data_IF_361754565996
#
_entry.id   IF_361754565996
#
_cell.length_a   1.000
_cell.length_b   1.000
_cell.length_c   1.000
_cell.angle_alpha   90.00
_cell.angle_beta   90.00
_cell.angle_gamma   90.00
#
_symmetry.space_group_name_H-M   'P 1'
#
loop_
_entity.id
_entity.type
_entity.pdbx_description
1 polymer ?
#
# COMPACT_ATOMS: atom_id res chain seq x y z
N UNK A 1 -0.49 -23.38 30.31
CA UNK A 1 -2.00 -23.77 30.97
C UNK A 1 -2.55 -22.67 29.82
N UNK A 2 -3.52 -22.64 28.68
CA UNK A 2 -4.45 -22.13 27.98
C UNK A 2 -4.63 -22.83 26.65
N UNK A 3 -4.74 -23.69 26.25
CA UNK A 3 -5.40 -24.83 25.35
C UNK A 3 -6.80 -24.02 25.04
N UNK A 4 -7.07 -23.48 23.97
CA UNK A 4 -8.28 -23.24 23.44
C UNK A 4 -8.98 -24.63 22.04
N UNK A 5 -9.17 -25.71 22.00
CA UNK A 5 -9.64 -26.50 21.46
C UNK A 5 -11.07 -25.85 21.03
N UNK A 6 -11.14 -25.62 19.91
CA UNK A 6 -12.09 -24.77 18.94
C UNK A 6 -12.54 -26.46 18.49
N UNK A 7 -13.71 -27.19 19.90
CA UNK A 7 -14.43 -28.48 19.65
C UNK A 7 -15.63 -27.80 18.69
N UNK A 8 -15.58 -28.17 17.12
CA UNK A 8 -16.92 -27.96 16.32
C UNK A 8 -17.05 -29.41 16.41
N UNK A 9 -18.02 -29.90 17.51
CA UNK A 9 -19.22 -31.02 17.67
C UNK A 9 -20.33 -30.75 16.48
N UNK A 10 -20.43 -31.47 15.85
CA UNK A 10 -21.05 -31.51 14.65
C UNK A 10 -21.80 -32.73 14.63
N UNK A 11 -23.32 -32.66 15.57
CA UNK A 11 -23.94 -34.40 15.34
C UNK A 11 -24.80 -34.23 13.61
N UNK A 12 -24.24 -35.46 13.64
CA UNK A 12 -24.85 -35.52 12.26
C UNK A 12 -24.92 -37.54 12.07
N UNK A 13 -26.20 -37.86 11.75
CA UNK A 13 -26.25 -39.37 11.20
C UNK A 13 -25.17 -39.90 10.40
N UNK A 14 -24.57 -40.76 10.77
CA UNK A 14 -23.48 -41.49 10.05
C UNK A 14 -23.13 -40.61 8.99
N UNK A 15 -22.55 -39.45 9.36
CA UNK A 15 -21.74 -38.58 8.84
C UNK A 15 -20.22 -39.33 7.99
N UNK A 16 -20.10 -39.03 7.14
CA UNK A 16 -17.89 -39.35 7.21
C UNK A 16 -17.38 -38.46 7.65
N UNK A 17 -16.27 -39.03 9.07
CA UNK A 17 -15.49 -38.40 9.90
C UNK A 17 -14.71 -37.93 9.21
N UNK A 18 -14.36 -36.59 9.70
CA UNK A 18 -13.65 -35.54 9.02
C UNK A 18 -12.39 -35.08 10.35
N UNK A 19 -11.35 -35.88 9.86
CA UNK A 19 -10.56 -35.56 11.18
C UNK A 19 -9.30 -34.38 10.61
N UNK A 20 -8.89 -32.79 11.55
CA UNK A 20 -8.06 -32.07 10.87
C UNK A 20 -6.59 -32.71 11.16
N UNK A 21 -5.73 -32.23 10.13
CA UNK A 21 -4.08 -32.01 10.20
C UNK A 21 -3.62 -31.02 10.51
N UNK A 22 -4.26 -29.53 9.75
CA UNK A 22 -3.57 -28.65 10.09
C UNK A 22 -5.11 -27.76 9.92
N UNK A 23 -5.05 -26.19 10.48
CA UNK A 23 -5.90 -25.36 10.12
C UNK A 23 -6.42 -25.42 8.41
N UNK A 24 -5.44 -25.75 7.96
CA UNK A 24 -5.94 -26.01 5.82
C UNK A 24 -5.84 -26.75 5.45
N UNK A 25 -5.06 -28.57 6.32
CA UNK A 25 -5.79 -29.80 5.88
C UNK A 25 -5.98 -30.90 6.65
N UNK A 26 -7.04 -31.76 6.07
CA UNK A 26 -8.21 -32.14 6.61
C UNK A 26 -8.02 -33.68 5.76
N UNK A 27 -8.22 -34.86 6.84
CA UNK A 27 -8.55 -36.20 6.39
C UNK A 27 -10.17 -36.43 6.50
N UNK A 28 -10.61 -36.95 4.94
CA UNK A 28 -11.80 -37.28 5.37
C UNK A 28 -12.14 -38.46 4.30
N UNK A 29 -12.45 -39.78 4.88
CA UNK A 29 -12.78 -40.72 3.81
C UNK A 29 -12.07 -41.33 3.50
N UNK A 30 -10.82 -41.56 3.68
CA UNK A 30 -9.50 -42.02 3.19
C UNK A 30 -8.54 -40.94 2.29
N UNK A 31 -8.79 -40.05 2.09
CA UNK A 31 -8.53 -39.34 1.52
C UNK A 31 -7.78 -38.10 2.37
N UNK A 32 -6.83 -37.43 1.70
CA UNK A 32 -6.28 -36.29 2.23
C UNK A 32 -7.22 -34.19 1.44
N UNK A 33 -7.06 -33.77 2.29
CA UNK A 33 -7.89 -32.94 1.45
C UNK A 33 -7.05 -31.44 1.88
N UNK A 34 -7.01 -30.39 0.84
CA UNK A 34 -6.72 -28.86 1.55
C UNK A 34 -8.07 -28.24 1.19
N UNK A 35 -8.45 -27.12 2.40
CA UNK A 35 -9.35 -26.22 2.65
C UNK A 35 -8.40 -25.06 3.40
N UNK A 36 -8.70 -24.19 2.29
CA UNK A 36 -8.10 -22.56 2.93
C UNK A 36 -8.93 -21.99 4.28
N UNK A 37 -8.11 -21.86 4.83
CA UNK A 37 -8.61 -21.68 6.59
C UNK A 37 -9.84 -22.06 6.92
N UNK A 38 -10.26 -23.42 6.97
CA UNK A 38 -11.17 -23.97 7.07
C UNK A 38 -12.54 -23.33 7.29
N UNK A 39 -12.65 -22.59 5.53
CA UNK A 39 -13.65 -22.19 5.51
C UNK A 39 -15.25 -23.46 4.64
N UNK A 40 -14.87 -24.21 5.13
CA UNK A 40 -16.00 -25.35 4.83
C UNK A 40 -16.04 -26.03 3.75
N UNK A 41 -16.19 -27.29 3.60
CA UNK A 41 -16.11 -27.87 2.49
C UNK A 41 -17.22 -27.33 1.03
N UNK A 42 -17.81 -26.69 1.65
CA UNK A 42 -19.04 -26.08 0.94
C UNK A 42 -18.29 -24.89 0.27
N UNK A 43 -17.75 -24.68 0.43
CA UNK A 43 -16.90 -23.30 -0.05
C UNK A 43 -16.09 -23.61 -0.87
N UNK A 44 -15.12 -24.29 -1.09
CA UNK A 44 -14.12 -25.17 -1.66
C UNK A 44 -13.54 -25.82 -1.30
N UNK A 45 -13.24 -27.05 -1.86
CA UNK A 45 -11.87 -28.30 -0.72
C UNK A 45 -11.34 -28.82 -1.82
N UNK A 46 -10.39 -28.69 -2.01
CA UNK A 46 -9.26 -29.78 -2.98
C UNK A 46 -8.90 -31.04 -2.49
N UNK A 47 -9.74 -32.04 -2.93
CA UNK A 47 -9.21 -33.65 -2.86
C UNK A 47 -7.98 -33.58 -3.40
N UNK A 48 -7.45 -34.59 -2.32
CA UNK A 48 -5.36 -34.41 -3.19
C UNK A 48 -5.42 -35.57 -3.33
N UNK A 49 -4.31 -36.14 -4.13
CA UNK A 49 -3.77 -37.83 -4.70
C UNK A 49 -2.45 -37.38 -4.16
N UNK A 50 -2.31 -37.64 -2.76
CA UNK A 50 -1.39 -38.18 -1.50
C UNK A 50 -1.31 -39.25 -1.50
N UNK A 51 -0.25 -39.91 -0.92
CA UNK A 51 -0.09 -40.82 0.08
C UNK A 51 -0.27 -40.39 1.57
N UNK A 52 -1.58 -41.48 1.86
CA UNK A 52 -2.35 -40.66 3.14
C UNK A 52 -0.94 -41.09 4.41
N UNK A 53 -0.52 -42.22 4.28
CA UNK A 53 0.36 -43.36 5.05
C UNK A 53 1.64 -42.28 5.61
N UNK A 54 2.06 -41.52 4.39
CA UNK A 54 3.70 -40.74 4.93
C UNK A 54 3.23 -39.00 4.68
N UNK A 55 2.01 -38.95 4.88
CA UNK A 55 1.92 -37.25 4.45
C UNK A 55 2.31 -37.02 5.93
N UNK A 56 2.59 -35.60 5.32
CA UNK A 56 2.66 -34.76 6.52
C UNK A 56 2.54 -33.06 6.40
N UNK A 57 1.82 -32.21 7.18
CA UNK A 57 1.69 -31.15 7.05
C UNK A 57 3.07 -30.38 7.30
N UNK A 58 3.90 -29.39 6.30
CA UNK A 58 5.01 -28.98 6.98
C UNK A 58 5.13 -27.61 7.60
N UNK A 59 3.69 -26.87 7.45
CA UNK A 59 3.50 -25.09 7.60
C UNK A 59 2.06 -24.60 6.51
N UNK A 60 1.06 -24.39 7.42
CA UNK A 60 0.10 -23.43 6.65
C UNK A 60 -0.04 -24.38 5.48
N UNK A 61 -0.13 -23.55 4.17
CA UNK A 61 -0.72 -24.10 2.92
C UNK A 61 0.59 -24.92 2.37
N UNK A 62 1.94 -25.36 2.54
CA UNK A 62 2.84 -26.65 2.54
C UNK A 62 2.83 -27.52 3.07
N UNK A 63 2.89 -29.00 2.44
CA UNK A 63 2.68 -30.22 3.34
C UNK A 63 3.83 -30.97 2.03
N UNK A 64 3.46 -32.30 2.99
CA UNK A 64 4.43 -33.22 2.00
C UNK A 64 3.97 -34.91 2.29
N UNK A 65 4.65 -35.27 1.46
CA UNK A 65 4.48 -37.27 1.37
C UNK A 65 5.66 -37.64 0.73
N UNK A 66 5.93 -39.19 0.76
CA UNK A 66 7.13 -39.71 0.34
C UNK A 66 7.27 -39.14 -1.16
N UNK A 67 6.55 -39.27 -1.99
CA UNK A 67 6.76 -38.62 -3.28
C UNK A 67 6.69 -37.32 -3.57
N UNK A 68 5.98 -36.03 -3.09
CA UNK A 68 5.82 -34.87 -3.49
C UNK A 68 5.46 -34.06 -2.64
N UNK A 69 6.19 -32.67 -2.86
CA UNK A 69 5.67 -31.62 -1.73
C UNK A 69 4.55 -31.00 -2.52
N UNK A 70 3.40 -30.29 -1.65
CA UNK A 70 2.35 -29.88 -2.04
C UNK A 70 2.77 -28.73 -1.82
N UNK A 71 1.77 -27.62 -2.55
CA UNK A 71 1.49 -26.12 -1.79
C UNK A 71 -0.16 -25.87 -2.45
N UNK A 72 -0.97 -25.33 -1.21
CA UNK A 72 -2.40 -25.14 -1.24
C UNK A 72 -2.71 -26.61 -1.95
N UNK A 73 -1.97 -27.74 -1.25
CA UNK A 73 -2.43 -29.15 -2.23
C UNK A 73 -2.34 -29.76 -3.09
N UNK A 74 -1.50 -28.72 -4.02
CA UNK A 74 -0.75 -29.24 -5.58
C UNK A 74 0.02 -29.58 -5.49
N UNK A 75 0.83 -30.48 -5.95
CA UNK A 75 2.07 -31.23 -6.61
C UNK A 75 2.58 -30.41 -6.96
N UNK A 76 4.28 -30.15 -6.40
CA UNK A 76 4.78 -29.34 -7.30
C UNK A 76 6.24 -30.42 -7.24
N UNK A 77 6.66 -29.98 -9.17
CA UNK A 77 7.50 -30.55 -9.51
C UNK A 77 8.67 -30.34 -9.86
N UNK A 78 9.32 -28.83 -9.54
CA UNK A 78 10.17 -28.52 -9.46
C UNK A 78 11.34 -28.48 -8.17
N UNK A 79 10.31 -28.97 -7.22
CA UNK A 79 10.86 -28.94 -5.97
C UNK A 79 12.11 -30.39 -5.60
N UNK A 80 13.11 -30.35 -4.82
CA UNK A 80 13.61 -31.64 -4.22
C UNK A 80 13.16 -32.05 -2.59
N UNK A 81 12.08 -32.78 -3.02
CA UNK A 81 11.27 -33.34 -1.73
C UNK A 81 11.87 -33.83 -0.47
N UNK A 82 13.03 -34.41 -0.35
CA UNK A 82 13.87 -34.85 0.60
C UNK A 82 14.32 -33.37 1.62
N UNK A 83 14.90 -32.87 0.82
CA UNK A 83 15.69 -31.19 1.56
C UNK A 83 15.06 -30.00 1.41
N UNK A 84 13.31 -29.91 0.68
CA UNK A 84 12.42 -28.80 1.02
C UNK A 84 11.76 -28.85 2.35
N UNK A 85 11.50 -27.62 2.85
CA UNK A 85 11.48 -26.77 4.39
C UNK A 85 11.56 -25.39 3.85
N UNK A 86 10.90 -25.06 4.79
CA UNK A 86 10.77 -23.46 4.85
C UNK A 86 11.65 -22.57 6.06
N UNK A 87 12.43 -22.01 5.83
CA UNK A 87 13.37 -21.27 6.12
C UNK A 87 12.67 -19.82 6.54
N UNK A 88 12.63 -19.67 7.51
CA UNK A 88 12.01 -18.01 8.41
C UNK A 88 11.12 -18.41 7.09
N UNK A 89 9.68 -18.90 6.86
CA UNK A 89 8.90 -19.03 5.68
C UNK A 89 9.32 -18.62 4.71
N UNK A 90 10.34 -18.83 3.96
CA UNK A 90 11.12 -18.82 2.58
C UNK A 90 11.28 -20.54 2.02
N UNK A 91 10.30 -20.54 0.71
CA UNK A 91 10.33 -22.05 0.97
C UNK A 91 11.94 -22.39 -0.15
N UNK A 92 12.67 -23.24 0.45
CA UNK A 92 14.03 -23.00 -0.04
C UNK A 92 13.96 -24.98 -0.18
N UNK A 93 14.84 -25.73 -1.47
CA UNK A 93 15.62 -26.92 -1.04
C UNK A 93 17.37 -26.56 -1.03
N UNK A 94 17.87 -27.41 -1.37
CA UNK A 94 19.28 -27.74 -1.13
C UNK A 94 19.52 -27.00 -2.28
N UNK A 95 19.10 -26.58 -3.21
CA UNK A 95 19.91 -26.12 -4.54
C UNK A 95 19.31 -24.56 -4.51
N UNK A 96 17.50 -24.27 -4.53
CA UNK A 96 16.92 -23.31 -4.73
C UNK A 96 16.31 -22.57 -3.55
N UNK A 97 16.01 -21.43 -3.92
CA UNK A 97 14.70 -20.44 -3.57
C UNK A 97 13.50 -20.43 -4.24
N UNK A 98 12.47 -21.15 -3.67
CA UNK A 98 11.34 -20.54 -4.07
C UNK A 98 10.78 -19.52 -4.44
N UNK A 99 9.83 -19.21 -5.02
CA UNK A 99 8.30 -17.99 -4.87
C UNK A 99 7.49 -18.38 -5.32
N UNK A 100 6.14 -17.80 -4.75
CA UNK A 100 4.57 -17.93 -5.54
C UNK A 100 3.99 -17.54 -6.60
N UNK A 101 4.20 -17.59 -7.88
CA UNK A 101 3.62 -17.18 -8.77
C UNK A 101 2.10 -17.30 -8.69
N UNK A 102 0.99 -16.39 -9.56
CA UNK A 102 -0.28 -16.45 -10.11
C UNK A 102 -1.37 -15.67 -8.60
N UNK A 103 -2.80 -16.62 -8.76
CA UNK A 103 -3.62 -16.60 -7.67
C UNK A 103 -3.92 -17.87 -6.38
N UNK A 104 -4.05 -17.39 -5.87
CA UNK A 104 -4.34 -18.87 -4.73
C UNK A 104 -5.23 -19.31 -5.04
N UNK A 105 -6.06 -20.17 -4.99
CA UNK A 105 -6.95 -21.12 -5.31
C UNK A 105 -6.95 -22.31 -5.12
N UNK A 106 -7.83 -22.86 -3.77
CA UNK A 106 -8.28 -23.78 -3.85
C UNK A 106 -9.23 -24.58 -4.73
N UNK A 107 -9.96 -24.35 -5.53
CA UNK A 107 -11.03 -24.82 -6.47
C UNK A 107 -10.55 -24.69 -7.56
N UNK A 108 -9.37 -24.36 -8.26
CA UNK A 108 -8.84 -23.99 -9.39
C UNK A 108 -7.95 -25.19 -10.00
N UNK A 109 -8.02 -25.99 -11.02
CA UNK A 109 -6.86 -26.84 -11.07
C UNK A 109 -5.41 -26.63 -10.44
N UNK A 110 -4.77 -27.85 -10.37
CA UNK A 110 -3.23 -27.47 -10.66
C UNK A 110 -3.08 -27.62 -12.31
N UNK A 111 -2.92 -25.86 -12.40
CA UNK A 111 -2.06 -25.59 -13.59
C UNK A 111 -0.79 -24.93 -13.09
N UNK A 112 0.35 -25.50 -13.52
CA UNK A 112 1.41 -25.12 -13.89
C UNK A 112 1.90 -25.21 -11.98
N UNK A 113 3.54 -25.23 -12.30
CA UNK A 113 4.09 -25.03 -10.88
C UNK A 113 3.82 -23.84 -10.16
N UNK A 114 3.28 -23.68 -9.01
CA UNK A 114 3.30 -22.76 -8.35
C UNK A 114 4.18 -22.11 -7.26
N UNK A 115 5.09 -22.65 -6.78
CA UNK A 115 6.38 -22.78 -6.95
C UNK A 115 7.06 -22.83 -7.77
N UNK A 116 8.01 -21.39 -8.22
CA UNK A 116 8.96 -20.88 -9.18
C UNK A 116 10.31 -21.01 -8.95
N UNK A 117 11.15 -20.99 -9.08
CA UNK A 117 12.80 -20.62 -9.18
C UNK A 117 12.94 -19.14 -8.83
N UNK A 118 13.66 -18.78 -7.47
CA UNK A 118 14.36 -17.38 -7.89
C UNK A 118 15.70 -17.81 -8.61
N UNK A 119 15.87 -17.42 -9.71
CA UNK A 119 17.37 -17.40 -10.55
C UNK A 119 18.10 -16.85 -9.98
N UNK A 120 18.54 -17.73 -9.90
CA UNK A 120 20.78 -17.01 -9.15
C UNK A 120 20.54 -16.78 -7.77
N UNK A 121 19.96 -17.25 -6.97
CA UNK A 121 19.23 -17.32 -5.27
C UNK A 121 19.92 -18.24 -4.41
N UNK A 122 21.05 -17.87 -4.05
CA UNK A 122 21.65 -18.70 -3.05
C UNK A 122 21.08 -19.47 -1.56
N UNK A 123 20.32 -20.73 -1.91
CA UNK A 123 19.31 -21.10 -0.59
C UNK A 123 19.71 -21.21 0.97
N UNK A 124 21.26 -21.19 0.88
CA UNK A 124 21.82 -20.85 2.46
C UNK A 124 22.17 -19.79 3.01
N UNK A 125 21.77 -18.60 2.57
CA UNK A 125 22.04 -17.68 2.46
C UNK A 125 20.65 -16.64 2.28
N UNK A 126 19.90 -16.89 1.38
CA UNK A 126 18.71 -15.87 0.82
C UNK A 126 18.21 -15.28 2.46
N UNK A 127 17.55 -14.20 2.37
CA UNK A 127 16.84 -13.49 3.39
C UNK A 127 16.13 -12.40 2.68
N UNK A 128 15.06 -12.21 3.40
CA UNK A 128 14.34 -10.85 3.07
C UNK A 128 14.90 -9.62 3.74
N UNK A 129 14.72 -8.45 3.21
CA UNK A 129 15.18 -7.07 3.84
C UNK A 129 13.65 -6.14 3.73
N UNK A 130 12.16 -7.06 4.25
CA UNK A 130 10.82 -6.69 3.75
C UNK A 130 10.99 -5.29 4.74
N UNK A 131 11.68 -5.32 6.18
CA UNK A 131 11.76 -4.16 6.98
C UNK A 131 12.23 -3.13 6.37
N UNK A 132 13.26 -3.43 5.56
CA UNK A 132 14.00 -2.00 4.55
C UNK A 132 13.45 -1.14 3.44
N UNK A 133 12.87 -1.76 2.98
CA UNK A 133 12.25 -1.70 1.77
C UNK A 133 11.53 -3.21 1.58
N UNK A 134 9.78 -2.96 0.90
CA UNK A 134 9.52 -4.11 0.82
C UNK A 134 9.71 -4.85 -0.68
N UNK A 135 9.84 -5.98 -0.92
CA UNK A 135 10.18 -6.98 -1.94
C UNK A 135 11.80 -6.89 -2.29
N UNK A 136 12.45 -6.76 -1.50
CA UNK A 136 13.95 -6.11 -0.93
C UNK A 136 14.06 -7.83 -0.21
N UNK A 137 15.50 -8.21 -0.82
CA UNK A 137 15.91 -9.29 -0.31
C UNK A 137 17.51 -9.16 -0.90
N UNK A 138 18.02 -10.53 -0.58
CA UNK A 138 19.48 -10.65 -0.66
C UNK A 138 20.16 -11.56 -0.21
N UNK A 139 20.93 -12.32 -0.79
CA UNK A 139 21.85 -13.95 -0.49
C UNK A 139 23.16 -13.19 -0.16
N UNK A 140 24.70 -13.97 -0.48
CA UNK A 140 25.36 -13.60 -0.20
C UNK A 140 26.30 -12.64 -1.21
N UNK A 141 25.41 -12.84 -2.29
CA UNK A 141 26.75 -11.86 -3.75
C UNK A 141 25.40 -11.38 -4.38
N UNK A 142 24.50 -11.17 -4.11
CA UNK A 142 23.08 -10.04 -4.82
C UNK A 142 22.31 -9.80 -4.13
N UNK A 143 21.61 -8.85 -4.20
CA UNK A 143 20.09 -8.34 -4.03
C UNK A 143 19.76 -8.32 -5.57
N UNK A 144 18.46 -8.29 -4.17
CA UNK A 144 16.88 -9.41 -5.52
C UNK A 144 16.28 -8.48 -5.52
N UNK A 145 15.14 -7.57 -5.91
CA UNK A 145 13.65 -6.86 -5.65
C UNK A 145 13.18 -7.68 -6.62
N UNK A 146 11.40 -7.80 -6.17
CA UNK A 146 10.46 -8.54 -6.41
C UNK A 146 10.82 -9.96 -7.30
N UNK A 147 11.63 -10.25 -6.28
CA UNK A 147 12.70 -11.94 -6.99
C UNK A 147 13.30 -11.61 -8.33
N UNK A 148 14.07 -10.66 -8.77
CA UNK A 148 14.49 -10.55 -9.98
C UNK A 148 16.37 -9.43 -9.11
N UNK A 149 17.20 -10.37 -9.80
CA UNK A 149 18.80 -9.97 -9.45
C UNK A 149 19.02 -8.48 -9.74
N UNK A 150 19.74 -7.80 -8.67
CA UNK A 150 19.84 -6.18 -9.11
C UNK A 150 21.61 -6.13 -9.26
N UNK A 151 21.36 -5.30 -10.58
CA UNK A 151 23.19 -5.03 -10.56
C UNK A 151 23.15 -3.44 -9.79
N UNK A 152 24.12 -4.08 -8.99
CA UNK A 152 24.18 -2.77 -8.17
C UNK A 152 25.32 -3.04 -7.55
N UNK A 153 26.52 -2.46 -6.76
CA UNK A 153 27.28 -3.00 -5.72
C UNK A 153 27.37 -3.42 -4.51
N UNK A 154 27.15 -4.67 -4.12
CA UNK A 154 26.94 -5.72 -3.46
C UNK A 154 27.38 -4.92 -1.93
N UNK A 155 28.74 -4.48 -1.84
CA UNK A 155 29.47 -3.93 -0.45
C UNK A 155 28.87 -2.46 -0.20
N UNK A 156 28.41 -1.50 -1.25
CA UNK A 156 27.98 -0.14 -0.96
C UNK A 156 26.09 -0.22 -0.95
N UNK A 157 25.51 -1.08 -1.87
CA UNK A 157 24.05 -0.62 -2.14
C UNK A 157 23.49 -0.44 -0.47
N UNK A 158 22.76 0.49 -0.56
CA UNK A 158 22.09 1.25 0.77
C UNK A 158 20.65 1.68 0.58
N UNK A 159 19.52 1.32 1.03
CA UNK A 159 18.34 2.16 1.11
C UNK A 159 18.50 3.17 1.67
N UNK A 160 18.04 4.31 0.80
CA UNK A 160 18.08 5.67 1.28
C UNK A 160 16.86 6.37 1.71
N UNK A 161 15.58 5.64 1.07
CA UNK A 161 14.55 6.31 1.66
C UNK A 161 13.40 5.06 1.02
N UNK A 162 11.68 5.33 1.08
CA UNK A 162 11.06 4.42 0.23
C UNK A 162 11.03 4.65 -1.07
N UNK A 163 11.24 5.70 -1.50
CA UNK A 163 11.56 5.69 -3.35
C UNK A 163 13.07 5.61 -4.00
N UNK A 164 14.18 5.31 -3.22
CA UNK A 164 15.50 5.84 -3.56
C UNK A 164 16.21 4.48 -2.90
N UNK A 165 16.93 4.47 -3.66
CA UNK A 165 18.52 3.21 -3.48
C UNK A 165 19.65 3.92 -3.87
N UNK A 166 20.36 3.21 -3.21
CA UNK A 166 21.97 3.89 -3.97
C UNK A 166 23.03 2.84 -3.93
N UNK A 167 24.01 2.97 -4.58
CA UNK A 167 25.13 2.46 -4.45
C UNK A 167 26.49 3.44 -4.42
N UNK A 168 27.41 2.88 -4.54
CA UNK A 168 28.71 3.74 -5.05
C UNK A 168 29.14 4.52 -5.74
N UNK A 169 27.72 3.88 -6.87
CA UNK A 169 28.54 4.37 -8.24
C UNK A 169 27.21 5.63 -8.92
N UNK A 170 26.22 4.69 -8.30
CA UNK A 170 24.63 5.90 -8.69
C UNK A 170 23.54 5.31 -7.70
N UNK A 171 22.87 6.81 -7.88
CA UNK A 171 21.23 6.49 -7.65
C UNK A 171 20.40 5.61 -8.18
N UNK A 172 19.27 4.99 -7.44
CA UNK A 172 18.49 4.46 -8.31
C UNK A 172 17.22 4.94 -7.67
N UNK A 173 15.87 4.59 -8.50
CA UNK A 173 14.43 4.80 -8.24
C UNK A 173 14.06 3.52 -8.32
N UNK A 174 13.19 3.42 -6.82
CA UNK A 174 12.44 2.28 -6.74
C UNK A 174 11.18 2.53 -7.06
N UNK A 175 10.75 1.53 -7.77
CA UNK A 175 8.98 1.73 -8.71
C UNK A 175 8.38 0.87 -8.50
N UNK A 176 7.36 0.41 -9.04
CA UNK A 176 6.27 -0.87 -8.28
C UNK A 176 6.83 -1.84 -8.99
N UNK A 177 7.48 -1.66 -10.36
CA UNK A 177 8.05 -2.91 -11.41
C UNK A 177 9.55 -3.15 -10.71
N UNK A 178 10.22 -2.41 -10.86
CA UNK A 178 11.82 -2.49 -10.46
C UNK A 178 12.21 -1.11 -10.21
N UNK A 179 13.85 -2.14 -9.52
CA UNK A 179 14.65 -0.41 -9.34
C UNK A 179 15.47 -0.22 -10.30
N UNK A 180 15.76 1.13 -10.54
CA UNK A 180 16.16 1.51 -11.86
C UNK A 180 17.18 2.29 -12.03
N UNK A 181 18.23 2.80 -12.60
CA UNK A 181 19.30 3.38 -12.35
C UNK A 181 18.69 5.05 -12.88
N UNK A 182 19.89 5.50 -12.10
CA UNK A 182 19.45 6.92 -12.37
C UNK A 182 20.80 7.91 -12.42
N UNK A 183 21.30 8.66 -13.15
CA UNK A 183 22.42 9.31 -13.48
C UNK A 183 22.76 10.07 -12.67
N UNK A 184 22.61 10.45 -11.38
CA UNK A 184 23.24 10.86 -9.91
C UNK A 184 23.95 10.54 -9.55
N UNK A 185 25.14 10.58 -8.82
CA UNK A 185 26.55 10.08 -8.02
C UNK A 185 25.98 10.28 -6.43
N UNK A 186 26.48 9.67 -5.87
CA UNK A 186 26.00 9.24 -4.22
C UNK A 186 26.77 9.60 -3.24
N UNK A 187 27.49 10.86 -3.64
CA UNK A 187 28.56 11.50 -2.73
C UNK A 187 27.97 11.97 -1.88
N UNK A 188 26.80 13.29 -2.13
CA UNK A 188 26.26 14.14 -1.24
C UNK A 188 25.03 13.80 -1.79
N UNK A 189 23.72 12.39 -0.57
CA UNK A 189 22.55 12.36 -0.87
C UNK A 189 22.09 12.38 0.58
N UNK A 190 20.64 13.41 0.75
CA UNK A 190 20.20 12.68 2.10
C UNK A 190 19.19 13.01 2.10
N UNK A 191 18.70 11.69 3.14
CA UNK A 191 17.46 11.48 3.02
C UNK A 191 16.14 12.55 3.88
N UNK A 192 15.48 13.49 3.41
CA UNK A 192 14.76 14.59 4.09
C UNK A 192 13.76 13.65 4.67
N UNK A 193 12.74 13.04 3.89
CA UNK A 193 11.78 12.35 4.50
C UNK A 193 11.57 10.39 3.67
N UNK A 194 10.83 10.24 3.71
CA UNK A 194 10.09 9.05 2.77
C UNK A 194 9.93 9.36 1.57
N UNK A 195 9.61 11.04 1.06
CA UNK A 195 9.54 10.51 -0.47
C UNK A 195 10.42 11.54 -1.09
N UNK A 196 11.26 12.45 -0.13
CA UNK A 196 11.99 13.72 -0.49
C UNK A 196 13.63 12.82 -0.09
N UNK A 197 14.18 13.16 -1.36
CA UNK A 197 15.97 13.28 -1.49
C UNK A 197 16.48 14.84 -1.52
N UNK A 198 17.29 15.22 -0.99
CA UNK A 198 18.05 16.72 -0.89
C UNK A 198 19.53 16.12 -1.87
N UNK A 199 20.08 16.45 -2.78
CA UNK A 199 21.40 16.07 -3.16
C UNK A 199 22.08 17.41 -3.40
N UNK A 200 23.28 17.41 -3.14
CA UNK A 200 24.52 18.29 -3.01
C UNK A 200 23.99 19.60 -2.12
N UNK A 201 23.00 19.77 -1.17
CA UNK A 201 22.38 20.63 -0.69
C UNK A 201 21.58 21.76 -1.46
N UNK A 202 21.44 20.90 -3.18
CA UNK A 202 20.80 22.55 -3.51
C UNK A 202 19.87 21.58 -4.89
N UNK A 203 19.46 20.25 -4.79
CA UNK A 203 18.54 19.61 -5.54
C UNK A 203 17.74 18.81 -4.55
N UNK A 204 16.43 19.23 -5.02
CA UNK A 204 15.45 18.56 -4.02
C UNK A 204 14.87 17.41 -5.21
N UNK A 205 14.54 16.09 -4.96
CA UNK A 205 14.14 15.00 -5.68
C UNK A 205 13.60 14.60 -5.21
N UNK A 206 12.05 14.75 -6.18
CA UNK A 206 11.10 13.62 -6.08
C UNK A 206 10.51 12.59 -6.72
N UNK A 207 9.99 11.39 -6.25
CA UNK A 207 9.69 10.62 -7.28
C UNK A 207 8.21 10.53 -7.50
N UNK A 208 7.64 11.11 -8.90
CA UNK A 208 5.93 11.16 -9.11
C UNK A 208 5.65 9.71 -9.97
N UNK A 209 5.41 8.67 -9.04
CA UNK A 209 4.89 7.11 -9.58
C UNK A 209 3.46 7.31 -10.75
N UNK A 210 3.01 8.53 -10.67
CA UNK A 210 1.62 8.60 -11.59
C UNK A 210 2.30 9.28 -12.63
N UNK A 211 1.22 9.04 -13.93
CA UNK A 211 0.76 9.96 -15.08
C UNK A 211 2.16 9.90 -15.64
N UNK A 212 3.36 8.73 -15.90
CA UNK A 212 4.77 8.70 -16.15
C UNK A 212 5.40 9.64 -16.32
N UNK A 213 5.53 10.53 -15.14
CA UNK A 213 5.94 11.49 -14.13
C UNK A 213 7.56 11.24 -14.42
N UNK A 214 7.96 10.46 -13.41
CA UNK A 214 9.12 9.80 -13.25
C UNK A 214 9.54 11.33 -11.87
N UNK A 215 10.97 11.20 -11.74
CA UNK A 215 11.65 11.88 -11.40
C UNK A 215 11.57 13.33 -11.59
N UNK A 216 11.11 14.28 -10.50
CA UNK A 216 11.00 15.83 -10.75
C UNK A 216 12.34 16.26 -9.77
N UNK A 217 12.76 17.39 -10.31
CA UNK A 217 13.90 18.08 -9.92
C UNK A 217 13.69 19.56 -9.38
N UNK A 218 14.00 20.21 -8.48
CA UNK A 218 13.87 21.91 -8.47
C UNK A 218 15.35 22.04 -7.33
N UNK A 219 15.84 22.90 -8.11
CA UNK A 219 16.63 23.69 -7.73
C UNK A 219 16.24 24.66 -6.72
N UNK A 220 17.21 24.49 -5.38
CA UNK A 220 16.88 25.13 -4.00
C UNK A 220 17.82 26.59 -3.71
N UNK A 221 17.53 27.28 -3.19
CA UNK A 221 18.03 28.72 -2.59
C UNK A 221 19.07 27.95 -2.14
N UNK A 222 20.33 28.99 -1.56
CA UNK A 222 21.69 28.83 -0.86
C UNK A 222 21.11 28.79 0.99
N UNK A 223 19.79 29.15 0.95
CA UNK A 223 19.34 29.06 2.39
C UNK A 223 18.54 28.24 2.12
N UNK A 224 18.01 27.00 3.28
CA UNK A 224 17.16 26.35 3.08
C UNK A 224 17.01 25.74 4.53
N UNK A 225 16.00 26.81 5.02
CA UNK A 225 15.15 26.07 6.47
C UNK A 225 13.90 25.34 6.14
N UNK A 226 14.12 23.90 6.48
CA UNK A 226 12.99 22.76 6.01
C UNK A 226 11.66 22.51 7.04
N UNK A 227 10.68 22.81 6.44
CA UNK A 227 9.79 22.59 7.17
C UNK A 227 8.90 21.02 6.42
N UNK A 228 8.20 20.38 6.77
CA UNK A 228 7.41 19.21 6.36
C UNK A 228 6.19 19.50 7.21
N UNK A 229 4.77 19.37 5.76
CA UNK A 229 3.71 19.72 6.27
C UNK A 229 3.10 17.82 6.64
N UNK A 230 3.77 17.34 5.50
CA UNK A 230 3.32 16.00 5.65
C UNK A 230 4.46 15.18 4.70
N UNK A 231 4.20 13.82 4.60
CA UNK A 231 5.65 13.50 3.83
C UNK A 231 5.42 13.68 2.21
N UNK A 232 4.70 14.64 1.28
CA UNK A 232 4.67 14.91 -0.25
C UNK A 232 4.47 16.48 0.04
N UNK A 233 4.36 17.18 1.07
CA UNK A 233 4.35 18.83 1.13
C UNK A 233 5.65 19.20 2.44
N UNK A 234 6.09 19.77 1.76
CA UNK A 234 7.44 20.74 2.08
C UNK A 234 7.37 22.51 1.78
N UNK A 235 7.84 23.25 3.15
CA UNK A 235 8.52 24.33 3.02
C UNK A 235 9.65 24.83 3.05
N UNK A 236 10.33 25.12 2.49
CA UNK A 236 11.87 25.56 2.22
C UNK A 236 11.91 26.88 2.03
N UNK A 237 12.39 27.27 3.06
CA UNK A 237 11.71 28.96 3.11
C UNK A 237 10.67 29.65 2.86
N UNK A 238 10.83 29.98 1.77
CA UNK A 238 9.33 31.00 0.74
C UNK A 238 8.66 29.82 0.09
N UNK A 239 9.54 28.79 -0.67
CA UNK A 239 8.76 27.87 -1.81
C UNK A 239 8.07 26.64 -0.63
N UNK A 240 6.46 26.89 -0.95
CA UNK A 240 6.17 25.42 -0.58
C UNK A 240 5.85 24.87 -1.92
N UNK A 241 6.32 23.60 -1.58
CA UNK A 241 6.38 21.99 -2.56
C UNK A 241 5.54 21.12 -2.30
N UNK A 242 4.53 20.96 -2.97
CA UNK A 242 3.57 19.54 -2.94
C UNK A 242 4.34 18.46 -4.25
N UNK A 243 4.40 17.46 -3.59
CA UNK A 243 4.85 16.12 -5.00
C UNK A 243 5.65 16.52 -6.20
N UNK A 244 6.76 17.51 -5.49
CA UNK A 244 7.47 17.74 -6.31
C UNK A 244 7.84 18.90 -7.30
N UNK A 245 6.15 19.49 -6.96
CA UNK A 245 6.19 20.60 -7.41
C UNK A 245 6.03 21.67 -6.80
N UNK A 246 6.37 23.20 -7.27
CA UNK A 246 5.85 24.25 -6.78
C UNK A 246 4.56 24.68 -6.53
N UNK A 247 4.21 24.95 -5.49
CA UNK A 247 2.85 25.67 -5.58
C UNK A 247 1.84 26.87 -6.22
N UNK A 248 1.27 26.27 -6.78
CA UNK A 248 0.64 27.14 -7.97
C UNK A 248 1.18 28.49 -8.40
N UNK A 249 0.37 29.12 -7.19
CA UNK A 249 0.34 30.38 -6.36
C UNK A 249 1.34 31.03 -6.05
N UNK A 250 2.09 31.78 -7.25
CA UNK A 250 3.49 32.46 -6.71
C UNK A 250 3.56 33.51 -5.37
N UNK A 251 2.26 34.32 -5.00
CA UNK A 251 2.47 34.80 -3.98
C UNK A 251 1.91 34.33 -2.41
N UNK A 252 1.86 33.30 -2.67
CA UNK A 252 1.99 32.26 -1.00
C UNK A 252 2.67 32.93 -0.01
N UNK A 253 1.83 33.20 1.03
CA UNK A 253 2.53 33.25 2.14
C UNK A 253 3.24 31.72 2.65
N UNK A 254 4.48 31.35 2.33
CA UNK A 254 4.76 30.35 2.76
C UNK A 254 4.68 29.83 4.50
N UNK A 255 5.27 31.28 5.31
CA UNK A 255 5.35 30.97 6.94
C UNK A 255 4.00 30.67 7.51
N UNK A 256 2.76 30.98 7.06
CA UNK A 256 1.89 30.56 7.46
C UNK A 256 0.47 29.71 6.62
N UNK A 257 1.45 29.32 5.91
CA UNK A 257 0.32 28.10 4.91
C UNK A 257 0.52 27.16 5.81
N UNK A 258 -0.58 26.41 5.26
CA UNK A 258 -1.36 24.94 5.97
C UNK A 258 -2.36 24.59 5.19
N UNK A 259 -2.22 23.27 5.37
CA UNK A 259 -2.95 22.28 4.64
C UNK A 259 -4.04 21.94 5.17
N UNK A 260 -5.22 21.55 4.73
CA UNK A 260 -6.46 21.90 5.66
C UNK A 260 -7.19 20.54 4.82
N UNK A 261 -7.10 19.95 3.77
CA UNK A 261 -7.78 18.89 3.50
C UNK A 261 -6.96 18.43 2.29
N UNK A 262 -7.01 17.14 1.94
CA UNK A 262 -6.09 16.52 0.90
C UNK A 262 -6.23 14.93 1.09
N UNK A 263 -5.53 14.02 0.09
CA UNK A 263 -5.14 12.62 0.47
C UNK A 263 -4.20 12.26 -0.80
N UNK A 264 -3.45 11.32 -0.34
CA UNK A 264 -2.80 11.17 -1.57
C UNK A 264 -1.17 12.29 -2.23
N UNK A 265 -0.93 12.88 -2.12
CA UNK A 265 -0.66 14.13 -2.76
C UNK A 265 -1.53 15.17 -2.97
N UNK A 266 -2.78 14.99 -3.08
CA UNK A 266 -3.80 15.84 -3.91
C UNK A 266 -4.34 16.53 -2.57
N UNK A 267 -4.04 17.76 -3.07
CA UNK A 267 -4.14 19.03 -1.75
C UNK A 267 -5.58 19.66 -2.13
N UNK A 268 -6.83 19.66 -1.85
CA UNK A 268 -7.95 20.11 -2.59
C UNK A 268 -8.05 21.33 -2.06
N UNK A 269 -7.93 21.44 -0.62
CA UNK A 269 -8.01 22.70 0.65
C UNK A 269 -6.64 23.04 0.72
N UNK A 270 -6.32 24.33 1.02
CA UNK A 270 -5.09 25.05 1.87
C UNK A 270 -5.34 26.30 2.37
N UNK A 271 -5.28 27.09 2.87
CA UNK A 271 -4.98 28.44 2.98
C UNK A 271 -3.51 28.60 3.48
N UNK A 272 -3.29 30.44 3.34
CA UNK A 272 -2.27 31.28 4.46
C UNK A 272 -3.08 32.24 4.94
N UNK A 273 -2.30 33.08 5.69
CA UNK A 273 -3.34 33.97 6.79
C UNK A 273 -4.22 35.18 5.50
N UNK A 274 -3.69 35.09 4.61
CA UNK A 274 -4.45 36.45 3.56
C UNK A 274 -4.88 35.34 2.46
N UNK A 275 -5.59 34.48 2.11
CA UNK A 275 -6.11 33.74 1.24
C UNK A 275 -5.90 32.01 1.51
N UNK A 276 -7.56 32.15 0.91
CA UNK A 276 -7.75 30.44 0.40
C UNK A 276 -7.50 29.63 -0.58
N UNK A 277 -6.93 28.32 -0.98
CA UNK A 277 -7.22 27.97 -2.05
C UNK A 277 -7.73 26.80 -2.34
N UNK A 278 -8.38 26.15 -3.44
CA UNK A 278 -8.64 25.27 -3.94
C UNK A 278 -7.92 24.52 -4.87
N UNK A 279 -7.22 23.61 -4.80
CA UNK A 279 -6.43 22.29 -5.56
C UNK A 279 -5.50 23.40 -6.31
N UNK A 280 -4.79 24.17 -5.22
CA UNK A 280 -3.32 25.22 -5.28
C UNK A 280 -4.02 26.48 -6.02
N UNK A 281 -5.27 26.54 -6.27
CA UNK A 281 -5.61 27.91 -7.20
C UNK A 281 -6.12 28.79 -6.37
N UNK A 282 -6.04 30.21 -6.09
CA UNK A 282 -6.39 31.16 -5.66
C UNK A 282 -7.90 31.00 -5.47
N UNK A 283 -8.48 31.19 -4.20
CA UNK A 283 -10.07 31.01 -4.43
C UNK A 283 -10.45 32.23 -3.31
N UNK A 284 -10.25 33.15 -3.77
CA UNK A 284 -10.59 34.91 -3.83
C UNK A 284 -11.75 35.23 -2.98
N UNK A 285 -12.97 34.84 -3.11
CA UNK A 285 -14.78 34.52 -2.82
C UNK A 285 -14.62 34.06 -1.10
N UNK A 286 -13.45 33.14 -0.62
CA UNK A 286 -13.64 32.72 0.54
C UNK A 286 -12.58 33.72 1.67
N UNK A 287 -13.13 33.55 3.04
CA UNK A 287 -12.38 34.60 3.95
C UNK A 287 -11.14 33.59 4.41
N UNK A 288 -10.05 33.34 4.62
CA UNK A 288 -9.31 32.83 5.41
C UNK A 288 -9.27 32.48 7.04
N UNK A 289 -9.85 33.64 7.38
CA UNK A 289 -9.86 33.46 8.94
C UNK A 289 -10.78 32.59 9.61
N UNK A 290 -12.11 32.68 8.89
CA UNK A 290 -13.29 32.06 8.81
C UNK A 290 -13.27 30.72 8.38
N UNK A 291 -13.02 30.83 7.75
CA UNK A 291 -12.69 29.37 6.50
C UNK A 291 -12.41 28.13 7.49
N UNK A 292 -13.56 26.53 6.95
CA UNK A 292 -13.60 26.07 8.03
C UNK A 292 -13.74 25.06 6.74
N UNK A 293 -13.44 23.41 6.50
CA UNK A 293 -13.39 22.74 5.81
C UNK A 293 -14.12 21.64 6.60
N UNK A 294 -15.58 21.26 5.97
CA UNK A 294 -16.60 20.32 6.25
C UNK A 294 -16.15 18.78 6.13
N UNK A 295 -15.85 18.62 4.52
CA UNK A 295 -15.67 17.34 4.40
C UNK A 295 -14.80 16.87 2.64
N UNK A 296 -14.04 16.76 2.34
CA UNK A 296 -13.68 16.49 0.77
C UNK A 296 -13.55 18.12 0.13
N UNK A 297 -14.75 18.38 -0.65
CA UNK A 297 -14.61 19.16 -1.39
C UNK A 297 -15.80 20.56 -1.13
N UNK A 298 -16.26 20.22 0.36
CA UNK A 298 -17.33 21.27 1.29
C UNK A 298 -16.87 21.92 2.17
N UNK A 299 -16.62 23.33 2.06
CA UNK A 299 -16.08 23.87 3.27
C UNK A 299 -17.18 25.45 3.49
N UNK A 300 -17.18 25.80 4.63
CA UNK A 300 -17.64 26.98 4.53
C UNK A 300 -17.04 28.30 4.99
N UNK A 301 -17.10 29.51 5.18
CA UNK A 301 -16.44 30.48 5.67
C UNK A 301 -17.81 31.11 6.49
N UNK A 302 -17.92 32.57 7.31
CA UNK A 302 -18.91 33.07 7.97
C UNK A 302 -19.97 33.45 6.83
N UNK A 303 -20.12 34.01 5.62
CA UNK A 303 -20.73 33.82 5.14
C UNK A 303 -21.45 33.27 4.11
N UNK A 304 -20.47 32.34 3.78
CA UNK A 304 -20.88 31.40 2.63
C UNK A 304 -20.67 29.55 2.50
N UNK A 305 -21.14 29.03 1.83
CA UNK A 305 -21.07 27.85 1.39
C UNK A 305 -20.20 27.45 0.68
N UNK A 306 -19.09 26.41 0.61
CA UNK A 306 -18.12 26.15 -0.92
C UNK A 306 -18.65 24.54 -1.11
N UNK A 307 -18.87 24.82 -2.64
CA UNK A 307 -18.40 22.98 -3.17
C UNK A 307 -17.71 23.26 -4.19
N UNK A 308 -16.38 22.81 -3.81
CA UNK A 308 -15.36 23.05 -4.86
C UNK A 308 -14.76 24.36 -4.95
N UNK A 309 -14.25 24.84 -6.52
CA UNK A 309 -14.37 26.35 -6.80
C UNK A 309 -15.77 27.29 -6.49
N UNK A 310 -17.10 27.09 -6.06
CA UNK A 310 -17.95 27.51 -6.25
C UNK A 310 -19.26 27.46 -5.16
N UNK A 311 -19.67 28.86 -5.15
CA UNK A 311 -20.48 29.27 -3.76
C UNK A 311 -21.78 28.56 -4.05
N UNK A 312 -22.35 27.67 -2.81
CA UNK A 312 -23.60 26.95 -2.27
C UNK A 312 -24.35 27.47 -1.82
N UNK A 313 -25.31 28.40 -2.22
CA UNK A 313 -26.39 29.02 -2.02
C UNK A 313 -27.75 28.37 -1.12
N UNK A 314 -28.08 28.74 -0.45
CA UNK A 314 -29.86 27.79 0.37
C UNK A 314 -29.67 27.87 1.64
N UNK A 315 -28.87 27.03 1.89
CA UNK A 315 -28.65 26.77 3.21
C UNK A 315 -28.37 27.89 4.29
N UNK A 316 -28.73 27.43 5.80
CA UNK A 316 -28.23 28.56 6.52
C UNK A 316 -26.61 28.31 6.87
N UNK A 317 -25.80 28.92 6.41
CA UNK A 317 -24.29 28.86 6.35
C UNK A 317 -23.74 28.72 7.75
N UNK A 318 -24.68 29.60 8.97
CA UNK A 318 -24.04 29.35 10.31
C UNK A 318 -24.50 28.18 10.65
N UNK A 319 -25.49 27.32 10.58
CA UNK A 319 -26.03 26.37 11.47
C UNK A 319 -25.17 25.31 10.96
N UNK A 320 -24.67 25.36 8.83
CA UNK A 320 -24.59 24.15 8.41
C UNK A 320 -23.47 23.64 8.50
N UNK A 321 -23.60 22.38 8.86
CA UNK A 321 -22.36 21.42 9.28
C UNK A 321 -22.57 19.93 8.94
N UNK A 322 -21.79 19.11 8.24
CA UNK A 322 -21.39 17.76 8.69
C UNK A 322 -22.32 16.57 9.53
N UNK A 323 -22.81 15.99 9.00
CA UNK A 323 -22.85 14.84 10.26
C UNK A 323 -22.07 13.49 10.64
N UNK A 324 -21.66 13.22 11.81
CA UNK A 324 -21.02 12.21 11.84
C UNK A 324 -21.90 11.35 12.99
N UNK A 325 -23.05 10.95 12.77
CA UNK A 325 -23.63 9.99 12.91
C UNK A 325 -23.66 9.02 12.65
N UNK A 326 -23.51 7.69 12.71
CA UNK A 326 -24.16 6.53 12.14
C UNK A 326 -25.02 6.11 11.64
N UNK A 327 -25.81 5.19 10.49
CA UNK A 327 -26.99 5.55 10.80
C UNK A 327 -28.29 6.34 9.90
N UNK A 328 -27.48 7.71 9.62
CA UNK A 328 -28.20 8.80 9.21
C UNK A 328 -28.13 8.77 7.56
N UNK A 329 -29.20 9.29 6.83
CA UNK A 329 -29.34 9.10 5.56
C UNK A 329 -29.04 10.48 4.84
N UNK A 330 -28.10 11.16 5.34
CA UNK A 330 -27.58 12.21 4.53
C UNK A 330 -26.34 12.78 5.34
N UNK A 331 -25.78 13.36 4.47
CA UNK A 331 -23.74 13.49 4.49
C UNK A 331 -23.67 15.07 5.34
N UNK A 332 -24.82 16.50 5.34
CA UNK A 332 -24.75 17.52 5.84
C UNK A 332 -26.04 17.90 6.25
N UNK A 333 -26.44 19.16 7.23
CA UNK A 333 -27.48 19.40 7.56
C UNK A 333 -27.56 20.58 8.31
N UNK A 334 -28.47 21.82 7.85
CA UNK A 334 -28.76 23.22 8.88
C UNK A 334 -29.43 23.04 9.82
N UNK A 335 -29.86 24.20 10.41
CA UNK A 335 -30.97 24.31 11.95
C UNK A 335 -32.26 24.48 11.01
N UNK A 336 -32.62 24.89 10.01
CA UNK A 336 -33.38 25.35 8.96
C UNK A 336 -34.02 24.10 8.66
N UNK A 337 -33.74 22.47 9.18
CA UNK A 337 -34.05 21.57 8.67
C UNK A 337 -33.36 21.07 7.25
N UNK A 338 -33.00 21.99 6.75
CA UNK A 338 -32.37 21.23 4.93
C UNK A 338 -31.15 19.86 5.74
N UNK A 339 -30.90 19.14 4.50
CA UNK A 339 -30.05 17.76 4.25
C UNK A 339 -29.62 17.69 3.08
N UNK A 340 -28.52 17.21 2.62
CA UNK A 340 -27.94 16.97 1.77
C UNK A 340 -27.11 15.60 1.65
N UNK A 341 -27.32 15.22 0.43
CA UNK A 341 -26.18 14.27 0.21
C UNK A 341 -24.46 15.03 -0.64
N UNK A 342 -24.17 14.03 -0.30
CA UNK A 342 -22.46 14.60 -1.04
C UNK A 342 -22.62 13.62 -1.81
N UNK A 343 -22.44 14.25 -3.15
CA UNK A 343 -21.97 12.99 -4.77
C UNK A 343 -21.21 13.46 -5.54
N UNK A 344 -20.88 12.86 -6.45
CA UNK A 344 -19.83 13.14 -7.82
C UNK A 344 -20.36 12.63 -8.45
N UNK A 345 -20.61 13.85 -9.65
CA UNK A 345 -21.25 13.82 -10.76
C UNK A 345 -20.41 13.99 -11.98
N UNK A 346 -20.19 13.32 -12.72
CA UNK A 346 -18.89 13.73 -13.71
C UNK A 346 -17.69 13.86 -13.51
N UNK A 347 -17.84 14.24 -12.57
CA UNK A 347 -16.01 14.62 -11.85
C UNK A 347 -16.53 15.93 -10.88
N UNK A 348 -17.64 16.37 -11.16
CA UNK A 348 -18.05 17.94 -10.58
C UNK A 348 -18.42 16.76 -9.06
N UNK A 349 -18.29 17.45 -7.71
CA UNK A 349 -18.98 17.72 -6.58
C UNK A 349 -20.01 18.47 -6.28
N UNK A 350 -21.15 17.40 -5.91
CA UNK A 350 -22.48 18.55 -5.54
C UNK A 350 -22.96 17.91 -4.36
N UNK A 351 -23.71 18.68 -4.07
CA UNK A 351 -24.79 18.65 -2.90
C UNK A 351 -25.96 18.57 -3.40
N UNK A 352 -26.51 17.02 -2.94
CA UNK A 352 -28.48 16.83 -3.38
C UNK A 352 -29.18 17.66 -2.59
N UNK A 353 -30.32 18.02 -2.12
CA UNK A 353 -31.40 18.11 -1.19
C UNK A 353 -31.65 17.00 -1.09
N UNK A 354 -32.35 16.20 0.42
CA UNK A 354 -32.58 14.55 0.73
C UNK A 354 -33.67 15.30 0.69
N UNK A 355 -34.71 15.38 -0.51
CA UNK A 355 -36.41 15.25 -0.87
C UNK A 355 -37.22 14.14 0.12
N UNK A 356 -38.24 14.08 1.42
CA UNK A 356 -38.30 13.81 1.86
C UNK A 356 -39.62 13.10 0.62
N UNK A 357 -39.52 11.87 -0.36
CA UNK A 357 -40.19 11.34 -0.56
C UNK A 357 -41.65 10.91 0.38
#
# INVERSE_FOLDING_TARGET
MGIISALIGLLFSCKEQVSPLSEDYYKKSGAIYFIPSGNGFERGSRKMVADVASFAVIKEVYARDKDHVYFMGCPQELVDIKTFQLKNNIPIDQEHVFKFEGFASATSSCSQNQLTIIEGADPATYTTLYHQLPALAKDKAHYFYRYQPLNVDYASFNVVNSNFVKDKNQLFVVTDKAILPLHYKTENVKALNKAYLLLNDRILLYYEPYQNIGILEIELPSSNNIKFLNDKTVIIDQLVIISGKQFEYAAVDAESFELLEGANGKVLWSRDKNHVYYEQRLFAEADPKTFEVLKFAVAKDANHIFIGNKIFNGPDVKSFRKVDKPRVNHDFEDDLGNKYWYQTNKGEVILVPVTKK
#
